data_IF_809311358325
#
_entry.id   IF_809311358325
#
_cell.length_a   1.000
_cell.length_b   1.000
_cell.length_c   1.000
_cell.angle_alpha   90.00
_cell.angle_beta   90.00
_cell.angle_gamma   90.00
#
_symmetry.space_group_name_H-M   'P 1'
#
loop_
_entity.id
_entity.type
_entity.pdbx_description
1 polymer ?
#
# COMPACT_ATOMS: atom_id res chain seq x y z
N UNK A 1 4.49 15.02 -3.32
CA UNK A 1 3.67 15.07 -2.11
C UNK A 1 4.19 15.23 -0.69
N UNK A 2 4.24 16.54 0.17
CA UNK A 2 4.96 16.50 1.50
C UNK A 2 3.56 16.77 2.39
N UNK A 3 3.50 15.27 2.62
CA UNK A 3 2.65 14.95 3.77
C UNK A 3 2.45 15.01 5.21
N UNK A 4 2.87 15.96 5.74
CA UNK A 4 3.13 15.86 7.34
C UNK A 4 1.99 15.03 7.62
N UNK A 5 2.75 14.44 9.24
CA UNK A 5 2.29 13.58 9.66
C UNK A 5 2.37 14.08 11.00
N UNK A 6 1.37 14.46 11.70
CA UNK A 6 0.96 15.19 13.00
C UNK A 6 0.82 13.87 13.86
N UNK A 7 1.93 13.24 14.52
CA UNK A 7 1.99 12.41 15.60
C UNK A 7 2.51 12.82 17.24
N UNK A 8 1.72 12.43 18.03
CA UNK A 8 1.85 12.48 19.41
C UNK A 8 2.28 11.20 20.31
N UNK A 9 3.69 10.71 20.00
CA UNK A 9 4.19 9.29 20.94
C UNK A 9 3.90 9.52 22.14
N UNK A 10 3.94 8.42 23.28
CA UNK A 10 4.12 8.57 24.59
C UNK A 10 5.35 9.52 24.84
N UNK A 11 5.46 9.90 26.26
CA UNK A 11 6.35 11.04 26.36
C UNK A 11 7.93 9.89 26.83
N UNK A 12 7.94 8.56 27.10
CA UNK A 12 9.17 7.82 27.34
C UNK A 12 9.91 7.46 26.07
N UNK A 13 8.54 7.32 24.66
CA UNK A 13 9.06 6.86 23.59
C UNK A 13 9.91 8.27 23.31
N UNK A 14 9.31 9.41 23.01
CA UNK A 14 9.82 10.79 22.66
C UNK A 14 11.37 10.72 23.42
N UNK A 15 11.52 10.79 24.89
CA UNK A 15 12.55 10.98 25.18
C UNK A 15 13.82 10.02 24.73
N UNK A 16 13.49 8.51 24.42
CA UNK A 16 14.39 7.42 24.29
C UNK A 16 14.83 7.85 22.19
N UNK A 17 14.02 8.56 21.85
CA UNK A 17 14.33 8.87 20.22
C UNK A 17 14.81 9.99 20.37
N UNK A 18 14.89 11.12 21.41
CA UNK A 18 15.69 11.99 21.35
C UNK A 18 16.84 11.85 21.55
N UNK A 19 16.88 11.09 22.95
CA UNK A 19 18.55 10.60 23.45
C UNK A 19 19.55 9.57 22.41
N UNK A 20 18.26 8.91 21.66
CA UNK A 20 19.07 8.34 20.46
C UNK A 20 19.45 8.74 19.29
N UNK A 21 19.12 9.56 18.84
CA UNK A 21 18.78 10.80 17.46
C UNK A 21 20.53 11.80 18.13
N UNK A 22 20.10 12.31 19.14
CA UNK A 22 21.22 13.22 19.95
C UNK A 22 22.96 12.31 19.72
N UNK A 23 22.54 10.64 20.51
CA UNK A 23 24.07 10.06 20.32
C UNK A 23 24.53 9.47 18.97
N UNK A 24 23.49 9.50 18.01
CA UNK A 24 23.71 9.21 16.46
C UNK A 24 24.14 10.82 15.79
N UNK A 25 23.99 11.82 15.99
CA UNK A 25 23.89 13.12 15.46
C UNK A 25 23.27 13.50 14.41
N UNK A 26 21.63 12.79 14.43
CA UNK A 26 20.49 12.73 13.32
C UNK A 26 19.42 13.42 14.06
N UNK A 27 18.39 13.73 13.57
CA UNK A 27 17.30 14.32 13.90
C UNK A 27 16.50 13.21 14.22
N UNK A 28 15.37 13.35 15.09
CA UNK A 28 14.40 12.49 15.62
C UNK A 28 13.47 12.06 14.20
N UNK A 29 13.07 12.89 13.67
CA UNK A 29 12.41 12.84 12.04
C UNK A 29 13.23 11.07 11.34
N UNK A 30 14.42 11.48 11.11
CA UNK A 30 15.00 10.27 10.65
C UNK A 30 15.29 9.30 11.13
N UNK A 31 15.41 9.20 12.51
CA UNK A 31 15.35 7.90 12.98
C UNK A 31 14.14 7.16 13.08
N UNK A 32 12.92 8.24 13.42
CA UNK A 32 11.37 7.61 13.18
C UNK A 32 10.98 6.98 11.85
N UNK A 33 11.90 7.94 10.83
CA UNK A 33 11.59 7.03 9.16
C UNK A 33 12.12 6.11 9.04
N UNK A 34 13.55 5.89 9.44
CA UNK A 34 14.49 4.70 9.33
C UNK A 34 13.61 3.08 10.32
N UNK A 35 13.24 3.83 11.27
CA UNK A 35 12.40 2.79 12.09
C UNK A 35 10.92 1.99 11.49
N UNK A 36 10.41 3.22 10.76
CA UNK A 36 9.39 2.69 9.99
C UNK A 36 9.58 1.66 8.96
N UNK A 37 10.27 2.28 7.88
CA UNK A 37 11.43 1.93 6.80
C UNK A 37 11.27 0.05 7.52
N UNK A 38 12.14 0.00 8.75
CA UNK A 38 12.36 -1.51 9.21
C UNK A 38 11.30 -2.51 9.37
N UNK A 39 10.47 -1.32 9.80
CA UNK A 39 9.42 -2.31 10.19
C UNK A 39 8.09 -2.74 8.97
N UNK A 40 8.60 -1.93 7.93
CA UNK A 40 7.71 -2.48 6.91
C UNK A 40 8.34 -3.66 6.50
N UNK A 41 9.82 -3.23 6.02
CA UNK A 41 10.60 -4.84 5.65
C UNK A 41 10.18 -5.75 6.46
N UNK A 42 10.27 -5.64 7.62
CA UNK A 42 9.69 -6.92 8.53
C UNK A 42 8.43 -7.75 8.74
N UNK A 43 7.62 -6.32 8.30
CA UNK A 43 6.33 -7.02 8.00
C UNK A 43 6.20 -8.04 6.66
N UNK A 44 6.93 -7.30 5.34
CA UNK A 44 6.93 -8.19 4.38
C UNK A 44 7.51 -8.97 4.23
N UNK A 45 8.59 -9.80 5.76
CA UNK A 45 8.70 -11.31 5.65
C UNK A 45 8.44 -11.71 6.30
N UNK A 46 6.85 -11.48 7.23
CA UNK A 46 6.56 -12.73 7.89
C UNK A 46 5.85 -13.21 6.86
N UNK A 47 6.13 -14.80 7.21
CA UNK A 47 5.58 -15.18 5.67
C UNK A 47 4.26 -15.71 6.45
N UNK A 48 3.44 -15.46 5.41
CA UNK A 48 2.13 -15.51 5.21
C UNK A 48 2.02 -16.81 4.69
N UNK A 49 1.91 -18.03 5.75
CA UNK A 49 1.29 -19.35 5.41
C UNK A 49 0.28 -19.38 4.25
N UNK A 50 1.15 -19.47 3.13
CA UNK A 50 0.58 -20.18 1.78
C UNK A 50 1.61 -20.05 0.64
N UNK A 51 1.78 -21.99 1.06
CA UNK A 51 1.87 -22.57 0.04
C UNK A 51 1.37 -21.72 -1.47
N UNK A 52 2.72 -21.79 -2.22
CA UNK A 52 2.26 -21.66 -3.44
C UNK A 52 2.38 -20.27 -4.11
N UNK A 53 2.66 -19.26 -4.12
CA UNK A 53 2.52 -18.15 -4.67
C UNK A 53 3.62 -17.45 -5.80
N UNK A 54 3.17 -18.11 -7.09
CA UNK A 54 4.35 -16.83 -8.07
C UNK A 54 4.89 -15.74 -7.81
N UNK A 55 5.92 -15.30 -7.67
CA UNK A 55 6.59 -13.99 -7.68
C UNK A 55 5.76 -12.74 -8.63
N UNK A 56 5.16 -12.84 -9.73
CA UNK A 56 3.99 -12.23 -10.26
C UNK A 56 2.69 -11.79 -9.25
N UNK A 57 2.27 -12.53 -8.78
CA UNK A 57 1.08 -12.60 -7.82
C UNK A 57 1.28 -11.34 -6.55
N UNK A 58 1.02 -9.87 -6.71
CA UNK A 58 1.03 -9.54 -5.74
C UNK A 58 1.26 -7.95 -6.34
N UNK A 59 1.81 -7.82 -7.86
CA UNK A 59 2.06 -6.47 -8.32
C UNK A 59 1.04 -5.59 -8.52
N UNK A 60 0.07 -6.23 -8.55
CA UNK A 60 -1.17 -5.05 -8.72
C UNK A 60 -2.36 -5.61 -7.59
N UNK A 61 -2.65 -5.02 -6.53
CA UNK A 61 -3.79 -5.13 -5.37
C UNK A 61 -4.94 -5.69 -6.18
N UNK A 62 -5.12 -6.11 -6.69
CA UNK A 62 -6.30 -7.13 -7.21
C UNK A 62 -7.36 -6.65 -5.64
N UNK A 63 -8.33 -5.65 -5.95
CA UNK A 63 -9.77 -5.70 -4.74
C UNK A 63 -10.39 -6.79 -5.60
N UNK A 64 -10.43 -7.86 -4.48
CA UNK A 64 -11.51 -8.71 -4.97
C UNK A 64 -12.85 -8.25 -5.62
N UNK A 65 -13.31 -6.93 -5.21
CA UNK A 65 -14.07 -5.84 -5.68
C UNK A 65 -14.20 -5.74 -7.53
N UNK A 66 -12.96 -5.77 -8.36
CA UNK A 66 -12.53 -5.53 -9.66
C UNK A 66 -12.92 -6.92 -10.37
N UNK A 67 -12.25 -7.77 -9.73
CA UNK A 67 -12.63 -9.25 -10.13
C UNK A 67 -14.17 -9.90 -10.49
N UNK A 68 -14.20 -9.61 -9.41
CA UNK A 68 -16.39 -10.43 -9.04
C UNK A 68 -17.04 -9.21 -10.30
N UNK A 69 -16.37 -7.82 -10.00
CA UNK A 69 -17.71 -7.36 -10.49
C UNK A 69 -17.18 -6.59 -11.97
N UNK A 70 -16.32 -7.39 -12.51
CA UNK A 70 -15.57 -6.92 -14.04
C UNK A 70 -16.90 -6.49 -15.24
N UNK A 71 -17.70 -7.92 -14.98
CA UNK A 71 -18.88 -7.40 -16.15
C UNK A 71 -19.57 -6.49 -15.91
N UNK A 72 -19.75 -5.61 -14.63
CA UNK A 72 -21.04 -4.96 -13.83
C UNK A 72 -19.90 -3.41 -14.27
N UNK A 73 -18.58 -3.32 -14.25
CA UNK A 73 -17.87 -2.31 -14.34
C UNK A 73 -17.82 -2.14 -16.11
N UNK A 74 -17.91 -3.27 -17.02
CA UNK A 74 -17.50 -3.51 -18.19
C UNK A 74 -18.96 -2.42 -18.57
N UNK A 75 -20.18 -2.91 -18.02
CA UNK A 75 -21.66 -2.59 -18.93
C UNK A 75 -21.68 -0.93 -18.29
N UNK A 76 -21.10 -1.25 -17.29
CA UNK A 76 -21.63 0.59 -16.74
C UNK A 76 -20.05 1.79 -17.65
N UNK A 77 -19.42 1.10 -17.96
CA UNK A 77 -18.63 1.97 -18.89
C UNK A 77 -18.81 2.21 -20.30
N UNK A 78 -19.01 0.76 -20.80
CA UNK A 78 -19.76 0.86 -22.12
C UNK A 78 -20.67 1.61 -22.63
N UNK A 79 -20.61 3.23 -22.25
CA UNK A 79 -21.78 3.89 -22.88
C UNK A 79 -21.27 4.45 -24.13
N UNK A 80 -22.41 5.00 -24.65
CA UNK A 80 -22.60 5.31 -26.52
C UNK A 80 -20.99 6.81 -25.99
N UNK A 81 -21.34 7.45 -25.48
CA UNK A 81 -19.83 8.19 -25.12
C UNK A 81 -18.47 7.80 -25.25
N UNK A 82 -18.32 6.66 -24.68
CA UNK A 82 -17.16 6.00 -24.32
C UNK A 82 -16.14 5.93 -25.64
N UNK A 83 -16.78 5.55 -26.76
CA UNK A 83 -16.23 5.42 -28.30
C UNK A 83 -16.43 3.93 -28.29
N UNK A 84 -16.85 2.89 -27.08
CA UNK A 84 -16.37 1.26 -27.63
C UNK A 84 -17.92 0.73 -28.17
N UNK A 85 -17.62 0.34 -29.08
CA UNK A 85 -18.68 -0.19 -29.73
C UNK A 85 -18.36 -1.87 -30.17
N UNK A 86 -19.55 -2.53 -29.06
CA UNK A 86 -19.14 -3.91 -29.53
C UNK A 86 -20.03 -3.90 -30.52
N UNK A 87 -19.49 -5.84 -31.08
CA UNK A 87 -20.42 -6.33 -32.10
C UNK A 87 -21.42 -7.31 -31.47
N UNK A 88 -22.58 -7.03 -32.11
CA UNK A 88 -23.72 -8.03 -31.30
C UNK A 88 -23.33 -9.05 -31.83
N UNK A 89 -23.34 -10.00 -30.93
CA UNK A 89 -23.49 -11.66 -32.08
C UNK A 89 -24.48 -11.35 -32.64
N UNK A 90 -24.20 -12.55 -34.06
CA UNK A 90 -26.09 -12.72 -34.57
C UNK A 90 -26.18 -14.05 -34.31
N UNK A 91 -27.55 -13.95 -33.98
CA UNK A 91 -28.68 -15.05 -33.88
C UNK A 91 -28.12 -15.52 -35.13
#
# INVERSE_FOLDING_TARGET
>A
MDSTFNWKPEQNLLEKVINLASQRGQSPESIISEAVRLYLENQLLEPVDHDVSDPLIGLFAATPDLAIKSEDILQYEITEKSGWTWKKAQE
#
